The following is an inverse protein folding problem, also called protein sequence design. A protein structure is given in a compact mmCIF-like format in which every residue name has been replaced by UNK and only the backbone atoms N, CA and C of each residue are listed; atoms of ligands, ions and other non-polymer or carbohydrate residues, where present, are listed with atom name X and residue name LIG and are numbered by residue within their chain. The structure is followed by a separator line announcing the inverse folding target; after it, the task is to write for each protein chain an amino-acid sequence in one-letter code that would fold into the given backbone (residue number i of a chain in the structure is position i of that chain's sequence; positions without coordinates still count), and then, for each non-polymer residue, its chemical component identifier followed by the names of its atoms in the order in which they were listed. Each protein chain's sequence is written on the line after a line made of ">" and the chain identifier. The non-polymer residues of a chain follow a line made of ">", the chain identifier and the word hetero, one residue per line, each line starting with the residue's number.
data_IF_355769940197
#
_entry.id   IF_355769940197
#
_cell.length_a   1.000
_cell.length_b   1.000
_cell.length_c   1.000
_cell.angle_alpha   90.00
_cell.angle_beta   90.00
_cell.angle_gamma   90.00
#
_symmetry.space_group_name_H-M   'P 1'
#
loop_
_entity.id
_entity.type
_entity.pdbx_description
1 polymer ?
#
# COMPACT_ATOMS: atom_id res chain seq x y z
N UNK A 1 -13.10 -9.28 24.73
CA UNK A 1 -12.79 -10.46 23.27
C UNK A 1 -11.40 -9.59 22.73
N UNK A 2 -10.35 -10.38 22.89
CA UNK A 2 -9.26 -9.76 21.89
C UNK A 2 -9.39 -9.79 20.33
N UNK A 3 -9.69 -8.83 19.73
CA UNK A 3 -9.79 -8.90 18.59
C UNK A 3 -8.64 -9.63 17.74
N UNK A 4 -8.60 -9.69 16.76
CA UNK A 4 -7.56 -10.06 15.56
C UNK A 4 -6.27 -8.81 15.56
N UNK A 5 -5.21 -8.78 15.98
CA UNK A 5 -4.61 -7.60 15.84
C UNK A 5 -3.48 -7.72 14.46
N UNK A 6 -3.60 -6.75 13.81
CA UNK A 6 -2.67 -6.19 12.85
C UNK A 6 -1.33 -5.94 14.03
N UNK A 7 -0.12 -5.58 12.91
CA UNK A 7 1.35 -4.89 12.84
C UNK A 7 0.39 -3.35 14.00
N UNK A 8 1.06 -2.86 14.69
CA UNK A 8 0.70 -1.63 14.69
C UNK A 8 1.93 -0.60 14.02
N UNK A 9 1.21 0.56 13.33
CA UNK A 9 1.25 1.28 12.51
C UNK A 9 2.82 2.27 12.84
N UNK A 10 3.24 2.75 11.65
CA UNK A 10 4.66 3.61 12.45
C UNK A 10 4.42 4.68 12.41
N UNK A 11 3.94 5.95 13.28
CA UNK A 11 3.80 6.96 13.91
C UNK A 11 4.58 7.92 13.08
N UNK A 12 5.86 7.48 12.63
CA UNK A 12 6.65 8.56 12.00
C UNK A 12 6.62 8.44 10.37
N UNK A 13 6.08 6.91 9.86
CA UNK A 13 5.75 6.73 8.23
C UNK A 13 4.19 7.85 8.26
N UNK A 14 2.98 7.48 9.07
CA UNK A 14 1.68 8.02 8.97
C UNK A 14 2.03 9.27 9.22
N UNK A 15 2.58 10.49 9.84
CA UNK A 15 2.97 11.54 9.43
C UNK A 15 3.30 12.28 8.35
N UNK A 16 3.88 11.81 7.33
CA UNK A 16 4.62 12.18 6.09
C UNK A 16 3.76 11.38 5.32
N UNK A 17 2.49 10.52 5.36
CA UNK A 17 1.70 10.14 4.51
C UNK A 17 1.56 11.22 2.97
N UNK A 18 1.34 12.62 3.47
CA UNK A 18 0.66 13.59 1.94
C UNK A 18 2.06 13.87 1.34
N UNK A 19 3.48 13.38 1.81
CA UNK A 19 4.67 13.89 1.29
C UNK A 19 4.69 12.20 0.39
N UNK A 20 4.91 11.68 0.90
CA UNK A 20 5.13 10.25 0.45
C UNK A 20 3.87 9.89 -1.04
N UNK A 21 2.31 10.42 -0.52
CA UNK A 21 1.91 10.26 -2.08
C UNK A 21 2.14 11.35 -2.89
N UNK A 22 2.41 12.17 -2.79
CA UNK A 22 3.22 13.58 -3.43
C UNK A 22 4.04 12.90 -4.40
N UNK A 23 5.16 12.41 -3.67
CA UNK A 23 6.52 11.45 -4.36
C UNK A 23 5.88 10.62 -5.26
N UNK A 24 5.09 9.97 -5.08
CA UNK A 24 4.85 8.56 -5.36
C UNK A 24 3.87 9.08 -7.01
N UNK A 25 2.81 10.05 -6.84
CA UNK A 25 2.53 10.77 -7.91
C UNK A 25 3.26 11.29 -8.79
N UNK A 26 4.39 11.73 -8.48
CA UNK A 26 5.58 12.24 -9.70
C UNK A 26 6.46 10.90 -10.13
N UNK A 27 6.04 9.55 -9.43
CA UNK A 27 7.07 8.42 -10.15
C UNK A 27 5.55 7.83 -11.13
N UNK A 28 4.67 8.13 -10.70
CA UNK A 28 3.10 7.00 -11.14
C UNK A 28 1.87 8.19 -11.58
N UNK A 29 2.21 8.93 -12.52
CA UNK A 29 1.38 9.64 -12.72
C UNK A 29 0.29 9.72 -12.98
N UNK A 30 -1.15 10.54 -12.84
CA UNK A 30 -2.30 10.39 -13.54
C UNK A 30 -3.53 9.05 -12.18
N UNK A 31 -3.76 8.48 -12.47
CA UNK A 31 -4.79 7.39 -11.85
C UNK A 31 -4.18 6.57 -11.20
N UNK A 32 -2.84 6.13 -11.33
CA UNK A 32 -2.01 5.44 -10.77
C UNK A 32 -1.57 5.35 -9.33
N UNK A 33 -2.13 6.84 -9.13
CA UNK A 33 -1.81 6.71 -6.93
C UNK A 33 -3.39 7.04 -6.11
N UNK A 34 -3.69 6.07 -5.74
CA UNK A 34 -5.11 5.73 -4.89
C UNK A 34 -5.32 6.51 -3.43
N UNK A 35 -5.33 7.50 -2.97
CA UNK A 35 -5.15 7.77 -2.14
C UNK A 35 -6.09 8.33 -1.42
N UNK A 36 -7.59 8.39 -1.87
CA UNK A 36 -9.17 8.60 -1.56
C UNK A 36 -9.10 7.45 -0.49
N UNK A 37 -9.66 7.64 0.54
CA UNK A 37 -10.32 6.51 1.58
C UNK A 37 -11.00 5.69 0.92
N UNK A 38 -12.02 6.27 0.21
CA UNK A 38 -13.22 5.00 -0.37
C UNK A 38 -12.58 4.45 -1.45
N UNK A 39 -11.88 4.58 -2.30
CA UNK A 39 -11.18 4.08 -2.81
C UNK A 39 -10.36 3.36 -3.05
N UNK A 40 -9.57 2.80 -1.40
CA UNK A 40 -8.62 2.35 -1.09
C UNK A 40 -9.09 1.18 -0.48
N UNK A 41 -11.16 1.52 -0.07
CA UNK A 41 -11.28 0.44 0.71
C UNK A 41 -11.90 -1.07 -0.26
N UNK A 42 -11.42 -1.13 -1.61
CA UNK A 42 -11.70 -2.12 -2.43
C UNK A 42 -10.06 -2.98 -2.38
N UNK A 43 -9.20 -2.70 -1.41
CA UNK A 43 -7.72 -3.22 -1.34
C UNK A 43 -7.95 -3.46 0.56
N UNK A 44 -8.50 -3.44 0.95
CA UNK A 44 -8.75 -3.50 2.36
C UNK A 44 -8.26 -4.77 2.97
N UNK A 45 -8.20 -5.74 1.88
CA UNK A 45 -8.40 -7.03 2.68
C UNK A 45 -8.11 -8.13 1.46
N UNK A 46 -7.34 -9.43 1.08
CA UNK A 46 -6.97 -10.00 0.26
C UNK A 46 -8.28 -11.20 0.51
N UNK A 47 -8.57 -12.34 0.17
CA UNK A 47 -9.05 -13.68 0.18
C UNK A 47 -8.76 -13.90 1.57
N UNK A 48 -8.07 -13.58 2.51
CA UNK A 48 -8.43 -14.17 3.88
C UNK A 48 -9.21 -12.61 4.36
N UNK A 49 -10.57 -12.89 4.37
CA UNK A 49 -11.05 -11.68 4.87
C UNK A 49 -11.77 -11.58 6.26
N UNK A 50 -10.93 -12.48 7.63
CA UNK A 50 -11.07 -12.25 8.65
C UNK A 50 -9.70 -11.06 8.91
N UNK A 51 -8.95 -10.47 8.49
CA UNK A 51 -8.30 -9.27 8.74
C UNK A 51 -8.71 -8.28 7.27
N UNK A 52 -8.78 -6.85 8.23
CA UNK A 52 -8.90 -5.97 7.14
C UNK A 52 -8.08 -4.88 7.75
N UNK A 53 -7.56 -4.01 6.50
CA UNK A 53 -7.00 -2.77 7.19
C UNK A 53 -6.71 -1.32 5.82
N UNK A 54 -7.00 -0.20 6.00
CA UNK A 54 -6.84 0.54 4.93
C UNK A 54 -5.08 0.64 4.57
N UNK A 55 -4.52 0.49 3.19
CA UNK A 55 -3.37 0.81 2.93
C UNK A 55 -2.69 2.44 3.27
N UNK A 56 -1.61 2.43 3.84
CA UNK A 56 -1.23 3.83 3.37
C UNK A 56 -1.32 4.60 2.34
N UNK A 57 -1.23 4.46 1.05
CA UNK A 57 -1.49 4.73 -0.41
C UNK A 57 -1.67 3.32 -0.85
N UNK A 58 -2.50 3.22 -2.58
CA UNK A 58 -2.49 2.43 -3.17
C UNK A 58 -1.45 2.69 -4.13
N UNK A 59 -0.95 1.81 -5.13
CA UNK A 59 -0.41 2.32 -6.54
C UNK A 59 -0.06 1.26 -7.37
N UNK A 60 -0.41 1.98 -8.02
CA UNK A 60 -0.72 1.22 -9.23
C UNK A 60 0.19 0.85 -10.82
N UNK A 61 1.68 0.97 -10.62
CA UNK A 61 2.24 1.02 -11.81
C UNK A 61 2.40 0.02 -12.92
N UNK A 62 1.99 1.26 -14.37
CA UNK A 62 1.70 0.42 -15.50
C UNK A 62 3.39 -0.08 -16.31
N UNK A 63 4.65 0.26 -15.69
CA UNK A 63 5.99 0.02 -16.41
C UNK A 63 6.97 -0.20 -15.03
N UNK A 64 7.91 -1.34 -15.43
CA UNK A 64 8.85 -1.65 -14.98
C UNK A 64 9.91 -0.62 -14.12
N UNK A 65 10.03 0.51 -14.87
CA UNK A 65 10.75 1.66 -14.56
C UNK A 65 9.79 2.31 -13.61
N UNK A 66 8.58 2.77 -13.46
CA UNK A 66 7.86 3.07 -12.21
C UNK A 66 8.03 2.08 -11.64
N UNK A 67 7.71 0.67 -10.94
CA UNK A 67 7.84 -0.20 -10.22
C UNK A 67 9.44 0.45 -9.91
N UNK A 68 10.40 0.29 -10.41
CA UNK A 68 11.55 0.42 -9.77
C UNK A 68 12.08 1.55 -9.35
N UNK A 69 11.48 2.67 -9.50
CA UNK A 69 11.52 4.50 -8.89
C UNK A 69 10.56 4.11 -7.56
N UNK A 70 9.61 3.19 -7.74
CA UNK A 70 8.44 3.16 -6.36
C UNK A 70 9.25 2.89 -5.32
N UNK A 71 10.06 1.57 -5.62
CA UNK A 71 10.65 0.73 -4.75
C UNK A 71 11.93 0.99 -4.01
N UNK A 72 12.55 2.31 -5.34
CA UNK A 72 13.82 3.08 -4.82
C UNK A 72 13.29 3.96 -3.70
N UNK A 73 12.38 4.95 -3.72
CA UNK A 73 11.73 5.65 -3.12
C UNK A 73 11.62 5.31 -1.96
N UNK A 74 10.66 4.10 -1.62
CA UNK A 74 10.24 3.45 -0.70
C UNK A 74 11.73 3.19 -0.01
N UNK A 75 12.34 2.38 -0.12
CA UNK A 75 13.57 1.77 0.42
C UNK A 75 14.54 3.35 0.89
N UNK A 76 14.57 4.24 0.01
CA UNK A 76 15.10 5.35 0.31
C UNK A 76 15.01 6.38 1.72
N UNK A 77 13.15 6.16 1.78
CA UNK A 77 12.15 6.85 2.83
C UNK A 77 11.99 5.72 4.03
N UNK A 78 12.89 4.90 4.39
CA UNK A 78 11.90 3.74 5.34
C UNK A 78 10.72 3.72 5.36
N UNK A 79 9.99 3.69 4.02
CA UNK A 79 8.36 3.26 3.67
C UNK A 79 8.32 1.95 3.39
N UNK A 80 7.52 0.80 4.05
CA UNK A 80 7.29 -0.64 3.95
C UNK A 80 6.53 -0.36 3.06
N UNK A 81 6.77 -1.96 2.02
CA UNK A 81 5.93 -2.23 0.75
C UNK A 81 5.24 -2.91 0.62
N UNK A 82 3.72 -3.76 0.51
CA UNK A 82 3.15 -5.02 0.50
C UNK A 82 2.81 -5.38 -1.11
N UNK A 83 3.54 -5.88 -2.06
CA UNK A 83 3.58 -6.63 -3.03
C UNK A 83 1.54 -6.78 -3.18
N UNK A 84 1.27 -6.65 -4.46
CA UNK A 84 -0.04 -7.80 -4.37
C UNK A 84 -0.09 -7.78 -6.08
N UNK A 85 -0.76 -8.94 -6.05
CA UNK A 85 -1.43 -9.19 -7.36
C UNK A 85 -3.18 -8.68 -7.74
N UNK A 86 -3.86 -9.91 -7.65
CA UNK A 86 -5.09 -9.64 -8.18
C UNK A 86 -5.85 -9.83 -6.41
N UNK A 87 -5.40 -10.20 -5.50
CA UNK A 87 -5.12 -9.89 -3.87
C UNK A 87 -6.50 -11.13 -3.64
N UNK A 88 -5.84 -12.57 -4.33
CA UNK A 88 -6.99 -13.76 -3.80
C UNK A 88 -5.69 -15.20 -3.00
N UNK A 89 -4.93 -14.26 -2.12
CA UNK A 89 -4.04 -15.00 -1.10
C UNK A 89 -5.40 -15.39 0.48
N UNK A 90 -4.92 -16.86 0.28
CA UNK A 90 -5.85 -16.99 1.99
C UNK A 90 -4.85 -17.60 2.76
N UNK A 91 -3.57 -16.79 2.91
CA UNK A 91 -2.24 -16.82 3.71
C UNK A 91 -2.10 -15.56 4.50
N UNK A 92 -2.77 -14.29 3.84
CA UNK A 92 -2.37 -13.02 4.52
C UNK A 92 -1.24 -12.54 3.80
N UNK A 93 -1.24 -13.10 2.63
CA UNK A 93 0.12 -13.00 2.23
C UNK A 93 0.60 -11.36 1.16
N UNK A 94 -1.09 -10.86 0.84
CA UNK A 94 -1.16 -9.59 0.34
C UNK A 94 -1.78 -9.21 1.01
N UNK A 95 -2.22 -8.85 2.36
CA UNK A 95 -2.84 -7.94 3.31
C UNK A 95 -2.05 -6.63 3.34
N UNK A 96 -2.62 -5.67 3.25
CA UNK A 96 -2.52 -4.32 3.30
C UNK A 96 -1.52 -4.19 4.99
N UNK A 97 -0.64 -3.07 5.06
CA UNK A 97 -0.22 -2.53 6.03
C UNK A 97 -0.88 -0.77 6.13
N UNK A 98 -1.15 -0.52 7.34
CA UNK A 98 -1.86 0.85 7.55
C UNK A 98 -0.85 2.02 7.29
N UNK A 99 0.72 1.42 7.58
CA UNK A 99 2.06 2.19 7.44
C UNK A 99 2.74 1.68 6.03
N UNK A 100 1.85 0.68 5.37
CA UNK A 100 2.96 0.53 3.57
C UNK A 100 2.43 0.66 2.10
N UNK A 101 3.03 1.23 1.51
CA UNK A 101 2.50 1.49 -0.08
C UNK A 101 2.27 -0.21 -0.30
N UNK A 102 1.14 -0.23 -1.04
CA UNK A 102 0.54 -1.29 -1.49
C UNK A 102 0.54 -1.09 -3.05
N UNK A 103 1.93 -2.24 -3.23
CA UNK A 103 1.93 -2.37 -4.78
C UNK A 103 1.99 -3.50 -5.64
N UNK A 104 0.32 -2.96 -6.42
CA UNK A 104 -0.54 -3.54 -7.53
C UNK A 104 -0.33 -3.64 -8.67
N UNK A 105 0.03 -5.11 -8.96
CA UNK A 105 1.08 -5.31 -10.08
C UNK A 105 -0.25 -6.32 -10.92
N UNK A 106 -1.05 -6.33 -11.88
CA UNK A 106 -2.16 -7.16 -12.72
C UNK A 106 -2.31 -7.04 -14.07
#
# INVERSE_FOLDING_TARGET
>A
MSGLLMPKAEDATMSRRSDIVTALRAIVPGEGVVDATNAMRVFESDALTAYRQLPLVVVLPQTVAQVSRVLKYCHENNVKVVPRGSGTSLSGGALPLEDAVLLVMS
#
